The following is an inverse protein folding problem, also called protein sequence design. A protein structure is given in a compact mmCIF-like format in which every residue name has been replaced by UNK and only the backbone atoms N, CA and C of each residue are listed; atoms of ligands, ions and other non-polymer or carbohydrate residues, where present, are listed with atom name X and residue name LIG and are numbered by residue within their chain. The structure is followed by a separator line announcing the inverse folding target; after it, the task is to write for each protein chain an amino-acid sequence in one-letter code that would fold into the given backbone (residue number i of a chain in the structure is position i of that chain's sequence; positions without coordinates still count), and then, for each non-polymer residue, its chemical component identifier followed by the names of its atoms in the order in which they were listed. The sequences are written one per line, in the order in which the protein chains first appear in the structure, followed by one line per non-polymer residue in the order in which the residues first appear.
data_IF_258587907088
#
_entry.id   IF_258587907088
#
_cell.length_a   1.000
_cell.length_b   1.000
_cell.length_c   1.000
_cell.angle_alpha   90.00
_cell.angle_beta   90.00
_cell.angle_gamma   90.00
#
_symmetry.space_group_name_H-M   'P 1'
#
loop_
_entity.id
_entity.type
_entity.pdbx_description
1 polymer ?
#
# COMPACT_ATOMS: atom_id res chain seq x y z
N UNK A 1 -15.34 3.97 -8.84
CA UNK A 1 -14.10 3.99 -8.27
C UNK A 1 -12.84 3.51 -9.56
N UNK A 2 -12.26 4.56 -10.13
CA UNK A 2 -10.58 4.27 -10.53
C UNK A 2 -9.36 4.18 -9.54
N UNK A 3 -8.87 3.46 -9.92
CA UNK A 3 -7.49 3.51 -9.40
C UNK A 3 -6.71 4.53 -9.90
N UNK A 4 -5.64 5.24 -9.61
CA UNK A 4 -4.55 5.97 -10.00
C UNK A 4 -4.31 5.57 -11.24
N UNK A 5 -3.95 6.58 -12.00
CA UNK A 5 -3.56 6.42 -13.45
C UNK A 5 -3.90 5.59 -14.50
N UNK A 6 -3.79 5.17 -15.24
CA UNK A 6 -4.18 4.24 -16.23
C UNK A 6 -3.54 2.73 -16.45
N UNK A 7 -4.53 1.53 -16.90
CA UNK A 7 -3.50 0.61 -17.16
C UNK A 7 -2.50 0.45 -18.45
N UNK A 8 -2.36 1.35 -19.32
CA UNK A 8 -1.51 1.54 -20.20
C UNK A 8 -0.48 2.03 -19.28
N UNK A 9 -0.12 2.94 -18.69
CA UNK A 9 0.98 3.70 -17.77
C UNK A 9 1.45 2.44 -16.54
N UNK A 10 0.10 1.73 -16.00
CA UNK A 10 0.69 0.55 -15.35
C UNK A 10 1.64 -0.41 -15.93
N UNK A 11 0.88 -0.80 -17.01
CA UNK A 11 1.84 -1.88 -18.19
C UNK A 11 3.57 -1.36 -18.65
N UNK A 12 3.08 -0.13 -18.92
CA UNK A 12 4.20 0.54 -19.11
C UNK A 12 5.73 0.37 -17.76
N UNK A 13 4.97 0.68 -16.77
CA UNK A 13 5.82 0.89 -14.97
C UNK A 13 6.49 -0.61 -15.09
N UNK A 14 5.04 -1.21 -15.26
CA UNK A 14 5.76 -2.91 -15.02
C UNK A 14 6.59 -3.68 -16.05
N UNK A 15 6.65 -2.84 -17.09
CA UNK A 15 7.91 -3.34 -18.20
C UNK A 15 8.93 -2.73 -17.71
N UNK A 16 9.43 -1.04 -17.48
CA UNK A 16 10.24 -0.57 -16.95
C UNK A 16 10.97 -1.41 -16.08
N UNK A 17 9.99 -1.48 -14.48
CA UNK A 17 10.31 -2.12 -13.70
C UNK A 17 11.29 -3.96 -13.50
N UNK A 18 10.93 -4.32 -14.52
CA UNK A 18 11.22 -6.09 -15.22
C UNK A 18 9.83 -6.81 -15.00
N UNK A 19 9.51 -6.53 -14.94
CA UNK A 19 8.19 -7.29 -14.09
C UNK A 19 7.26 -7.66 -15.24
N UNK A 20 6.55 -9.19 -14.99
CA UNK A 20 5.83 -9.40 -16.13
C UNK A 20 4.34 -10.29 -15.18
N UNK A 21 3.84 -9.58 -16.09
CA UNK A 21 2.17 -10.11 -15.13
C UNK A 21 1.94 -11.33 -15.44
N UNK A 22 1.55 -12.15 -14.98
CA UNK A 22 0.90 -13.47 -14.48
C UNK A 22 -0.19 -14.31 -16.25
N UNK A 23 0.53 -15.12 -17.12
CA UNK A 23 -0.32 -15.62 -18.00
C UNK A 23 -1.46 -15.46 -18.14
N UNK A 24 -2.28 -14.93 -19.25
CA UNK A 24 -3.79 -14.66 -19.35
C UNK A 24 -4.25 -13.43 -18.46
N UNK A 25 -3.47 -12.73 -17.82
CA UNK A 25 -3.96 -11.01 -17.12
C UNK A 25 -4.45 -10.48 -18.18
N UNK A 26 -6.01 -10.15 -18.15
CA UNK A 26 -6.82 -9.49 -18.48
C UNK A 26 -6.70 -8.06 -17.96
N UNK A 27 -7.60 -6.95 -19.17
CA UNK A 27 -7.90 -5.54 -18.36
C UNK A 27 -8.49 -5.19 -17.51
N UNK A 28 -9.62 -6.22 -17.81
CA UNK A 28 -10.51 -5.90 -16.23
C UNK A 28 -9.71 -5.70 -14.68
N UNK A 29 -8.99 -7.43 -15.29
CA UNK A 29 -7.96 -7.72 -13.55
C UNK A 29 -6.92 -7.14 -13.32
N UNK A 30 -6.26 -6.11 -14.63
CA UNK A 30 -5.13 -4.79 -14.06
C UNK A 30 -6.15 -3.87 -13.84
N UNK A 31 -7.39 -3.71 -14.34
CA UNK A 31 -7.99 -2.26 -13.76
C UNK A 31 -8.66 -2.36 -12.06
N UNK A 32 -9.33 -3.89 -11.67
CA UNK A 32 -9.38 -4.50 -10.66
C UNK A 32 -7.93 -4.47 -9.46
N UNK A 33 -7.01 -4.58 -10.00
CA UNK A 33 -5.86 -4.66 -9.05
C UNK A 33 -5.58 -3.26 -9.19
N UNK A 34 -5.49 -2.19 -9.53
CA UNK A 34 -5.10 -1.15 -9.74
C UNK A 34 -6.09 -0.40 -9.16
N UNK A 35 -7.26 -0.84 -8.35
CA UNK A 35 -7.98 -0.58 -7.52
C UNK A 35 -7.80 -0.90 -6.32
N UNK A 36 -7.45 -1.92 -6.11
CA UNK A 36 -6.77 -2.49 -4.74
C UNK A 36 -5.58 -1.75 -4.67
N UNK A 37 -4.49 -1.97 -5.61
CA UNK A 37 -3.22 -1.54 -5.03
C UNK A 37 -3.71 0.27 -4.75
N UNK A 38 -4.48 0.99 -5.33
CA UNK A 38 -4.90 2.46 -4.68
C UNK A 38 -5.32 2.42 -3.36
N UNK A 39 -6.16 1.40 -2.89
CA UNK A 39 -6.47 1.48 -1.71
C UNK A 39 -5.93 1.16 -0.58
N UNK A 40 -4.61 0.03 -0.95
CA UNK A 40 -3.39 0.67 -0.38
C UNK A 40 -2.78 1.99 0.32
N UNK A 41 -2.00 2.24 -0.91
CA UNK A 41 -1.67 3.31 -0.78
C UNK A 41 -2.50 4.63 -0.05
N UNK A 42 -3.95 4.45 -0.43
CA UNK A 42 -5.02 5.53 0.14
C UNK A 42 -4.86 5.53 2.00
N UNK A 43 -4.56 3.97 2.64
CA UNK A 43 -3.55 3.52 4.24
C UNK A 43 -2.98 4.73 4.62
N UNK A 44 -1.90 5.14 3.96
CA UNK A 44 -0.94 6.13 3.87
C UNK A 44 -1.75 7.40 4.24
N UNK A 45 -3.11 7.71 3.74
CA UNK A 45 -3.57 9.34 4.20
C UNK A 45 -3.27 9.61 5.70
N UNK A 46 -3.36 9.42 7.00
CA UNK A 46 -2.96 9.78 8.25
C UNK A 46 -1.70 10.67 8.15
N UNK A 47 -0.74 9.71 7.79
CA UNK A 47 0.53 10.22 7.43
C UNK A 47 0.69 10.94 5.98
N UNK A 48 -0.01 11.45 4.74
CA UNK A 48 0.03 12.32 3.73
C UNK A 48 -0.11 13.79 4.50
N UNK A 49 1.10 14.85 4.04
CA UNK A 49 0.89 16.29 3.97
C UNK A 49 -0.49 16.77 3.44
N UNK A 50 -0.90 17.82 3.61
CA UNK A 50 -2.05 18.75 3.01
C UNK A 50 -3.35 17.63 3.62
N UNK A 51 -4.46 18.37 3.01
CA UNK A 51 -5.90 17.49 2.42
C UNK A 51 -6.56 17.59 1.59
N UNK A 52 -7.63 16.30 1.40
CA UNK A 52 -8.29 16.00 -0.19
C UNK A 52 -8.69 17.05 -0.55
N UNK A 53 -8.29 17.37 -1.77
CA UNK A 53 -8.71 18.81 -2.27
C UNK A 53 -10.24 18.83 -2.78
N UNK A 54 -10.83 17.73 -2.79
CA UNK A 54 -12.40 17.44 -2.84
C UNK A 54 -13.20 17.15 -1.90
N UNK A 55 -12.46 17.57 -0.64
CA UNK A 55 -12.92 17.06 0.70
C UNK A 55 -13.41 15.49 0.99
N UNK A 56 -14.30 15.34 1.57
CA UNK A 56 -15.05 13.89 2.57
C UNK A 56 -15.29 13.15 0.76
N UNK A 57 -15.93 13.74 -0.04
CA UNK A 57 -16.48 12.91 -1.19
C UNK A 57 -15.19 12.49 -2.13
N UNK A 58 -14.23 13.21 -1.95
CA UNK A 58 -12.96 12.40 -2.99
C UNK A 58 -12.78 11.05 -2.29
N UNK A 59 -13.11 10.07 -3.77
CA UNK A 59 -12.69 8.38 -3.25
C UNK A 59 -11.45 8.35 -3.19
N UNK A 60 -10.26 9.18 -3.47
CA UNK A 60 -8.87 8.73 -3.75
C UNK A 60 -8.09 9.32 -2.79
N UNK A 61 -7.25 9.71 -1.49
CA UNK A 61 -6.61 10.24 -0.62
C UNK A 61 -5.57 11.32 -1.50
N UNK A 62 -5.45 11.11 -2.90
CA UNK A 62 -4.65 12.70 -3.75
C UNK A 62 -5.81 12.51 -5.08
N UNK A 63 -5.73 13.70 -5.26
CA UNK A 63 -5.22 15.10 -5.37
C UNK A 63 -5.26 15.92 -3.97
N UNK A 64 -4.43 16.63 -3.58
CA UNK A 64 -4.00 17.35 -1.84
C UNK A 64 -4.01 18.55 -2.03
N UNK A 65 -4.56 19.38 -1.42
CA UNK A 65 -4.82 20.93 -0.67
C UNK A 65 -3.72 21.27 0.02
N UNK A 66 -2.63 22.04 -0.31
CA UNK A 66 -1.48 22.45 0.94
C UNK A 66 -0.56 21.54 1.19
N UNK A 67 -0.40 20.22 0.21
CA UNK A 67 -0.06 19.10 0.09
C UNK A 67 1.63 19.84 0.02
N UNK A 68 3.00 19.21 0.90
CA UNK A 68 4.31 19.49 0.29
C UNK A 68 5.14 18.50 0.48
N UNK A 69 6.22 18.42 -0.20
CA UNK A 69 7.49 17.56 -0.09
C UNK A 69 8.01 17.64 1.96
N UNK A 70 8.41 16.14 1.92
CA UNK A 70 9.08 16.61 3.29
C UNK A 70 10.12 17.35 3.31
N UNK A 71 10.60 17.95 2.20
CA UNK A 71 11.67 19.13 1.96
C UNK A 71 11.09 19.93 2.13
N UNK A 72 9.72 20.30 2.29
CA UNK A 72 8.67 22.03 2.60
C UNK A 72 8.34 22.06 0.60
N UNK A 73 8.85 20.99 -0.14
CA UNK A 73 8.57 21.95 -1.65
C UNK A 73 6.70 21.61 -1.80
N UNK A 74 6.14 23.14 -2.31
CA UNK A 74 5.02 22.99 -2.16
C UNK A 74 4.46 21.77 -3.56
N UNK A 75 3.57 21.01 -3.44
CA UNK A 75 2.64 20.24 -4.46
C UNK A 75 1.54 20.71 -5.09
N UNK A 76 0.77 21.10 -5.93
CA UNK A 76 -0.06 21.67 -6.64
C UNK A 76 -1.21 20.39 -6.29
N UNK A 77 -2.47 21.73 -5.71
CA UNK A 77 -3.78 20.91 -5.38
C UNK A 77 -4.73 19.73 -6.30
N UNK A 78 -3.90 20.00 -7.72
CA UNK A 78 -4.72 18.91 -8.65
C UNK A 78 -3.67 18.20 -9.38
N UNK A 79 -2.40 18.04 -8.75
CA UNK A 79 -1.79 17.09 -8.85
C UNK A 79 -1.72 15.61 -7.88
N UNK A 80 -1.80 14.17 -8.87
CA UNK A 80 -1.58 13.50 -8.12
C UNK A 80 0.56 12.93 -8.49
N UNK A 81 1.18 13.28 -7.05
CA UNK A 81 2.55 12.81 -7.69
C UNK A 81 3.00 11.38 -8.51
N UNK A 82 3.52 11.33 -9.17
CA UNK A 82 4.01 10.42 -10.50
C UNK A 82 4.12 9.16 -9.45
N UNK A 83 5.17 9.32 -7.99
CA UNK A 83 5.70 8.74 -6.99
C UNK A 83 4.55 7.33 -6.37
N UNK A 84 3.11 8.22 -5.75
CA UNK A 84 2.10 7.94 -5.80
C UNK A 84 1.48 7.33 -6.57
N UNK A 85 1.20 7.12 -7.54
CA UNK A 85 0.86 6.05 -8.66
C UNK A 85 1.56 5.23 -8.86
N UNK A 86 3.10 5.75 -9.23
CA UNK A 86 4.00 4.14 -9.29
C UNK A 86 4.09 2.95 -8.11
N UNK A 87 3.81 3.61 -6.95
CA UNK A 87 3.50 3.26 -5.74
C UNK A 87 2.24 2.41 -5.85
N UNK A 88 1.30 2.73 -6.09
CA UNK A 88 -0.12 1.99 -6.57
C UNK A 88 0.19 0.94 -7.16
N UNK A 89 1.00 1.10 -8.46
CA UNK A 89 1.44 -0.13 -9.09
C UNK A 89 2.06 -0.98 -8.75
N UNK A 90 3.33 -0.49 -7.87
CA UNK A 90 4.24 -2.09 -7.10
C UNK A 90 2.51 -2.36 -6.07
N UNK A 91 2.20 -2.20 -5.49
CA UNK A 91 0.73 -2.40 -4.73
C UNK A 91 -0.02 -3.01 -5.70
N UNK A 92 -0.66 -2.83 -6.51
CA UNK A 92 -1.58 -3.63 -7.96
C UNK A 92 -0.76 -4.86 -8.59
N UNK A 93 0.67 -4.35 -8.65
CA UNK A 93 0.82 -5.81 -9.09
C UNK A 93 1.41 -7.29 -8.05
N UNK A 94 1.38 -6.89 -7.05
CA UNK A 94 1.60 -7.73 -5.74
C UNK A 94 0.51 -8.38 -5.34
N UNK A 95 -0.95 -7.36 -5.57
CA UNK A 95 -2.27 -8.18 -5.56
C UNK A 95 -2.83 -8.88 -6.84
N UNK A 96 -2.07 -9.29 -8.13
CA UNK A 96 -2.13 -9.68 -9.57
C UNK A 96 -1.37 -10.79 -9.17
N UNK A 97 -0.31 -11.08 -8.51
CA UNK A 97 0.76 -12.57 -8.43
C UNK A 97 -0.04 -13.05 -6.95
N UNK A 98 -0.58 -12.04 -6.08
CA UNK A 98 -0.55 -12.54 -4.40
C UNK A 98 -2.10 -12.02 -4.26
N UNK A 99 -3.02 -12.53 -4.82
CA UNK A 99 -4.15 -11.56 -4.57
C UNK A 99 -5.03 -11.39 -2.63
N UNK A 100 -5.20 -10.36 -2.18
CA UNK A 100 -5.36 -10.35 -1.09
C UNK A 100 -4.64 -10.28 0.22
N UNK A 101 -2.89 -10.60 -0.65
CA UNK A 101 -1.84 -9.85 0.65
C UNK A 101 -1.54 -8.72 0.80
N UNK A 102 -2.44 -7.91 0.57
CA UNK A 102 -1.99 -6.01 1.32
C UNK A 102 -2.84 -6.18 2.00
N UNK A 103 -3.79 -6.90 2.55
CA UNK A 103 -4.89 -6.71 2.89
C UNK A 103 -5.58 -8.15 3.89
N UNK A 104 -4.85 -8.70 4.33
CA UNK A 104 -5.16 -9.94 4.81
C UNK A 104 -6.54 -9.56 5.44
N UNK A 105 -7.49 -10.64 5.85
CA UNK A 105 -8.59 -11.36 6.77
C UNK A 105 -8.05 -12.10 7.26
N UNK A 106 -7.52 -11.22 9.16
CA UNK A 106 -6.87 -12.41 10.44
C UNK A 106 -8.25 -12.30 11.21
N UNK A 107 -8.67 -13.72 10.78
CA UNK A 107 -9.51 -14.68 11.93
C UNK A 107 -8.57 -15.07 12.86
N UNK A 108 -9.09 -14.94 14.50
CA UNK A 108 -8.01 -15.16 15.53
C UNK A 108 -7.85 -16.23 15.87
N UNK A 109 -8.30 -17.74 14.84
CA UNK A 109 -8.26 -19.05 14.82
C UNK A 109 -7.28 -19.45 13.61
N UNK A 110 -6.83 -18.77 13.25
CA UNK A 110 -5.86 -18.93 12.04
C UNK A 110 -4.39 -19.37 12.51
N UNK A 111 -3.88 -19.44 13.64
CA UNK A 111 -2.73 -19.63 14.05
C UNK A 111 -2.87 -21.19 13.87
N UNK A 112 -1.67 -22.11 12.90
CA UNK A 112 -1.91 -23.56 13.14
C UNK A 112 -0.68 -23.33 14.11
N UNK A 113 -0.81 -23.50 15.48
CA UNK A 113 -0.20 -23.43 16.52
C UNK A 113 1.38 -24.89 16.60
N UNK A 114 0.73 -25.93 15.52
CA UNK A 114 1.60 -27.26 14.87
C UNK A 114 0.91 -27.66 14.10
N UNK A 115 1.58 -28.19 12.59
CA UNK A 115 1.24 -28.83 11.95
C UNK A 115 2.44 -30.30 12.33
N UNK A 116 1.76 -31.46 12.38
CA UNK A 116 2.59 -32.94 12.24
C UNK A 116 2.49 -33.36 10.94
N UNK A 117 3.52 -33.75 10.12
CA UNK A 117 3.31 -34.39 8.70
C UNK A 117 4.34 -35.82 9.08
N UNK A 118 3.78 -36.68 9.46
CA UNK A 118 4.70 -38.10 9.85
C UNK A 118 5.78 -38.23 11.30
N UNK A 119 6.61 -38.04 11.27
CA UNK A 119 7.97 -37.74 11.56
C UNK A 119 8.71 -36.71 11.96
N UNK A 120 8.10 -35.80 10.99
CA UNK A 120 8.86 -34.47 10.92
C UNK A 120 7.66 -33.06 11.75
N UNK A 121 8.53 -32.50 12.86
CA UNK A 121 8.04 -31.55 13.68
C UNK A 121 8.40 -30.00 13.42
N UNK A 122 7.74 -29.11 13.06
CA UNK A 122 8.23 -28.15 12.66
C UNK A 122 7.35 -26.92 13.73
N UNK A 123 8.26 -26.33 14.87
CA UNK A 123 7.64 -25.42 15.22
C UNK A 123 8.02 -23.93 15.22
N UNK A 124 6.78 -23.10 14.26
CA UNK A 124 6.56 -21.89 13.87
C UNK A 124 6.68 -21.15 15.16
N UNK A 125 7.39 -19.89 15.31
CA UNK A 125 7.57 -18.94 16.37
C UNK A 125 6.66 -18.27 16.25
N UNK A 126 5.56 -19.01 17.15
CA UNK A 126 4.31 -17.65 16.89
C UNK A 126 4.47 -16.35 17.95
N UNK A 127 3.98 -15.12 17.64
CA UNK A 127 3.76 -13.99 18.07
C UNK A 127 3.05 -14.32 19.35
N UNK A 128 3.66 -13.74 20.46
CA UNK A 128 3.12 -13.85 21.79
C UNK A 128 1.76 -12.61 21.67
N UNK A 129 1.64 -11.90 21.17
CA UNK A 129 0.33 -10.98 21.00
C UNK A 129 -1.04 -11.19 20.62
N UNK A 130 -1.65 -11.03 21.17
CA UNK A 130 -3.62 -11.81 21.03
C UNK A 130 -3.84 -9.75 20.68
N UNK A 131 -3.37 -8.70 20.66
CA UNK A 131 -4.03 -8.01 19.73
C UNK A 131 -3.92 -8.16 18.32
N UNK A 132 -5.20 -7.82 17.87
CA UNK A 132 -5.60 -8.48 16.05
C UNK A 132 -4.89 -7.49 15.36
N UNK A 133 -4.56 -6.26 15.99
CA UNK A 133 -3.79 -5.21 15.49
C UNK A 133 -2.61 -5.41 15.15
N UNK A 134 -1.98 -6.03 15.77
CA UNK A 134 -0.34 -6.72 15.88
C UNK A 134 -0.49 -7.87 14.73
N UNK A 135 -1.71 -8.44 15.07
CA UNK A 135 -1.78 -9.79 14.19
C UNK A 135 -1.51 -9.41 12.72
N UNK A 136 -2.50 -8.72 12.54
CA UNK A 136 -2.73 -8.21 11.18
C UNK A 136 -1.73 -7.27 10.78
N UNK A 137 -0.80 -6.59 11.22
CA UNK A 137 0.26 -6.07 11.22
C UNK A 137 1.44 -6.94 10.88
N UNK A 138 1.68 -8.32 11.45
CA UNK A 138 2.67 -8.93 11.35
C UNK A 138 2.23 -9.59 9.45
N UNK A 139 0.84 -10.34 9.67
CA UNK A 139 0.57 -10.67 8.35
C UNK A 139 0.69 -9.83 7.23
N UNK A 140 0.45 -8.13 7.15
CA UNK A 140 0.78 -7.77 6.26
C UNK A 140 1.88 -7.70 5.57
N UNK A 141 2.36 -7.73 4.17
CA UNK A 141 3.93 -7.98 4.10
C UNK A 141 4.55 -6.44 4.11
N UNK A 142 5.56 -6.05 4.52
CA UNK A 142 6.48 -4.45 4.13
C UNK A 142 6.99 -4.55 3.42
N UNK A 143 6.00 -3.82 1.90
CA UNK A 143 6.92 -3.98 0.73
C UNK A 143 7.84 -2.20 0.96
N UNK A 144 9.25 -2.30 1.26
CA UNK A 144 9.97 -1.55 1.57
C UNK A 144 10.23 -0.50 0.42
N UNK A 145 10.10 -1.01 -1.01
CA UNK A 145 9.76 -0.43 -2.63
C UNK A 145 8.74 0.75 -2.50
N UNK A 146 7.59 0.30 -2.08
CA UNK A 146 6.82 1.52 -1.72
C UNK A 146 6.79 2.33 -1.01
N UNK A 147 7.36 1.97 0.12
CA UNK A 147 7.32 3.40 1.43
C UNK A 147 8.64 3.97 0.93
N UNK A 148 9.67 3.50 -0.01
CA UNK A 148 10.74 4.41 -0.83
C UNK A 148 9.98 5.68 -1.35
N UNK A 149 9.13 4.98 -2.24
CA UNK A 149 8.32 6.05 -2.73
C UNK A 149 7.22 6.87 -2.75
N UNK A 150 6.81 6.51 -1.09
CA UNK A 150 5.77 7.38 -0.20
C UNK A 150 6.47 8.32 0.56
N UNK A 151 7.88 8.31 1.45
CA UNK A 151 8.29 8.50 2.10
C UNK A 151 8.37 10.22 1.98
N UNK A 152 8.77 10.67 0.97
CA UNK A 152 8.93 12.00 0.51
C UNK A 152 7.26 13.00 0.48
N UNK A 153 6.47 12.34 0.50
CA UNK A 153 5.03 12.37 1.01
C UNK A 153 4.34 12.30 2.24
N UNK A 154 5.08 12.17 3.02
CA UNK A 154 4.86 12.09 4.29
C UNK A 154 5.14 13.33 5.41
N UNK A 155 4.44 13.40 6.46
CA UNK A 155 4.34 14.39 6.77
C UNK A 155 5.94 14.19 8.10
N UNK A 156 6.41 15.24 8.13
CA UNK A 156 7.89 14.75 9.25
C UNK A 156 6.94 14.52 10.61
N UNK A 157 7.82 13.34 11.32
CA UNK A 157 7.55 13.43 12.96
C UNK A 157 8.08 14.32 13.78
N UNK A 158 7.37 15.70 14.18
CA UNK A 158 7.77 16.50 14.69
C UNK A 158 7.20 16.10 16.09
N UNK A 159 8.41 15.93 16.92
CA UNK A 159 7.94 15.89 18.64
C UNK A 159 7.08 16.74 18.70
N UNK A 160 5.81 16.10 19.56
CA UNK A 160 5.26 16.78 20.24
C UNK A 160 5.16 18.20 21.06
N UNK A 161 6.63 17.73 21.30
CA UNK A 161 7.33 19.09 22.69
C UNK A 161 8.36 18.87 21.95
N UNK A 162 8.45 20.76 22.23
CA UNK A 162 9.90 21.68 21.41
C UNK A 162 10.18 22.64 22.62
N UNK A 163 10.60 21.97 23.61
CA UNK A 163 10.75 22.73 24.34
C UNK A 163 12.20 23.27 24.17
N UNK A 164 12.03 25.25 24.01
CA UNK A 164 12.63 26.01 23.55
C UNK A 164 13.09 26.93 24.81
#
# INVERSE_FOLDING_TARGET
MAGYGTNEAFTAYTEAAGYVFPEGTTEPQKTAARQRGSLFIDRYEPRFSGSRTGGYAQERAWPRTGASTYYGEPIPSDVVPVAIENASYEAAYLELTNPGSLSPVVTGSSTVKREKVGSLEVEYATSSSTDIADIVAMATPVVTAIEGMLWLFMCPVLPAILVV
#
